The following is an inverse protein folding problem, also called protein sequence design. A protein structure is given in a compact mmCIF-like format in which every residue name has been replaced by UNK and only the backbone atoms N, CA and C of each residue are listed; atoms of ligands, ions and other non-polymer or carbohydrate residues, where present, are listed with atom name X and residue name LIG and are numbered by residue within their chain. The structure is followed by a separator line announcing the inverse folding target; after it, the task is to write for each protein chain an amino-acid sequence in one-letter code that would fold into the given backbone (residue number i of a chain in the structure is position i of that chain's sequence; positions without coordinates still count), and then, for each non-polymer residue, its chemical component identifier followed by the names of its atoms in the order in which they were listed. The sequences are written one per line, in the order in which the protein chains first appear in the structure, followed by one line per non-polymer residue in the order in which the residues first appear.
data_IF_493199371089
#
_entry.id   IF_493199371089
#
_cell.length_a   1.000
_cell.length_b   1.000
_cell.length_c   1.000
_cell.angle_alpha   90.00
_cell.angle_beta   90.00
_cell.angle_gamma   90.00
#
_symmetry.space_group_name_H-M   'P 1'
#
loop_
_entity.id
_entity.type
_entity.pdbx_description
1 polymer ?
#
# COMPACT_ATOMS: atom_id res chain seq x y z
N UNK A 1 -8.30 8.74 -3.08
CA UNK A 1 -7.95 7.09 -2.74
C UNK A 1 -7.82 6.94 -1.57
N UNK A 2 -7.67 5.74 -0.72
CA UNK A 2 -6.80 5.26 0.71
C UNK A 2 -6.24 4.23 0.45
N UNK A 3 -5.27 3.72 0.48
CA UNK A 3 -4.66 2.27 0.37
C UNK A 3 -3.81 2.27 1.38
N UNK A 4 -3.63 1.08 2.56
CA UNK A 4 -2.90 0.66 3.47
C UNK A 4 -2.42 -0.78 2.93
N UNK A 5 -1.32 -0.96 3.18
CA UNK A 5 -0.49 -2.59 3.49
C UNK A 5 -1.02 -2.61 4.95
N UNK A 6 -1.23 -3.78 5.24
CA UNK A 6 -0.99 -4.29 6.71
C UNK A 6 -0.13 -5.45 6.71
N UNK A 7 0.24 -5.02 7.97
CA UNK A 7 1.44 -6.11 8.00
C UNK A 7 1.34 -7.82 8.75
N UNK A 8 0.57 -7.61 9.76
CA UNK A 8 -0.25 -8.22 10.44
C UNK A 8 -1.15 -9.40 8.98
N UNK A 9 -1.65 -8.75 8.44
CA UNK A 9 -1.90 -9.93 6.70
C UNK A 9 -1.45 -9.59 6.02
N UNK A 10 -0.59 -9.23 6.23
CA UNK A 10 0.70 -9.01 4.84
C UNK A 10 0.02 -8.87 3.64
N UNK A 11 -1.13 -8.15 3.66
CA UNK A 11 -1.82 -7.53 2.60
C UNK A 11 -2.22 -6.11 2.16
N UNK A 12 -2.59 -5.82 0.88
CA UNK A 12 -2.82 -4.19 0.12
C UNK A 12 -4.20 -4.27 0.38
N UNK A 13 -4.57 -2.89 0.79
CA UNK A 13 -6.34 -2.67 1.20
C UNK A 13 -6.63 -1.21 0.69
N UNK A 14 -7.73 -1.35 0.67
CA UNK A 14 -7.92 -0.21 -0.11
C UNK A 14 -9.54 0.32 0.86
N UNK A 15 -9.38 1.49 1.11
CA UNK A 15 -11.24 2.39 1.88
C UNK A 15 -12.41 2.21 0.37
N UNK A 16 -13.47 1.33 0.26
CA UNK A 16 -13.88 1.54 -0.70
C UNK A 16 -15.70 0.98 0.38
N UNK A 17 -16.63 1.50 -0.33
CA UNK A 17 -17.99 1.59 0.14
C UNK A 17 -18.14 1.20 1.60
N UNK A 18 -17.47 1.94 2.43
CA UNK A 18 -17.30 2.00 3.95
C UNK A 18 -16.86 1.17 4.90
N UNK A 19 -16.06 0.44 3.83
CA UNK A 19 -15.06 -0.78 4.29
C UNK A 19 -13.64 -1.03 4.14
N UNK A 20 -12.93 -1.12 4.61
CA UNK A 20 -11.63 -1.67 4.15
C UNK A 20 -11.59 -3.62 2.95
N UNK A 21 -11.24 -3.02 1.79
CA UNK A 21 -11.62 -4.00 0.59
C UNK A 21 -10.12 -4.95 0.54
N UNK A 22 -10.00 -6.12 0.35
CA UNK A 22 -8.40 -6.23 0.00
C UNK A 22 -7.73 -6.19 -1.24
N UNK A 23 -6.98 -5.99 -2.29
CA UNK A 23 -6.99 -5.69 -3.41
C UNK A 23 -5.95 -7.30 -3.61
N UNK A 24 -7.24 -7.43 -4.67
CA UNK A 24 -6.55 -9.23 -5.20
C UNK A 24 -5.48 -9.36 -5.94
N UNK A 25 -5.02 -8.47 -6.88
CA UNK A 25 -3.63 -7.95 -7.47
C UNK A 25 -2.97 -6.76 -7.02
N UNK A 26 -2.02 -6.66 -5.83
CA UNK A 26 -1.29 -5.71 -5.78
C UNK A 26 -0.75 -5.69 -6.45
N UNK A 27 0.03 -6.29 -7.84
CA UNK A 27 1.27 -5.57 -8.66
C UNK A 27 0.86 -5.10 -9.64
N UNK A 28 -0.90 -4.60 -9.68
CA UNK A 28 -1.51 -3.48 -10.46
C UNK A 28 -1.34 -2.08 -9.61
N UNK A 29 -1.29 -2.42 -8.26
CA UNK A 29 -1.02 -1.02 -7.63
C UNK A 29 -0.03 0.06 -7.65
N UNK A 30 -0.55 1.53 -8.07
CA UNK A 30 0.50 2.54 -8.49
C UNK A 30 0.35 3.46 -7.92
N UNK A 31 0.97 4.54 -7.76
CA UNK A 31 1.07 5.88 -6.98
C UNK A 31 0.96 6.45 -8.37
N UNK A 32 -0.21 6.97 -8.78
CA UNK A 32 -0.97 7.74 -9.81
C UNK A 32 -1.09 9.37 -9.91
N UNK A 33 -1.08 9.53 -8.65
CA UNK A 33 -0.95 11.47 -8.36
C UNK A 33 0.09 11.57 -8.29
N UNK A 34 0.64 13.03 -8.89
CA UNK A 34 2.28 13.59 -8.52
C UNK A 34 2.23 14.31 -6.80
N UNK A 35 0.53 14.77 -6.22
CA UNK A 35 0.82 14.51 -5.06
C UNK A 35 -0.30 13.74 -4.10
N UNK A 36 0.89 13.14 -2.99
CA UNK A 36 0.54 11.96 -2.44
C UNK A 36 1.04 12.32 -0.54
N UNK A 37 0.59 11.74 0.15
CA UNK A 37 0.68 11.51 1.57
C UNK A 37 0.81 10.19 1.97
N UNK A 38 2.28 10.04 2.22
CA UNK A 38 2.23 8.44 2.68
C UNK A 38 2.52 8.52 4.55
N UNK A 39 1.53 7.61 5.41
CA UNK A 39 1.76 7.74 6.65
C UNK A 39 2.41 6.20 6.89
N UNK A 40 2.78 5.92 8.19
CA UNK A 40 3.15 4.50 8.36
C UNK A 40 3.37 4.51 10.19
N UNK A 41 3.57 2.77 10.35
CA UNK A 41 3.88 2.64 11.67
C UNK A 41 5.02 3.34 12.25
N UNK A 42 4.87 2.78 13.81
CA UNK A 42 6.56 3.46 14.25
C UNK A 42 7.24 1.77 14.35
N UNK A 43 6.76 0.77 14.27
CA UNK A 43 7.54 -0.15 14.08
C UNK A 43 6.85 -1.04 12.58
N UNK A 44 8.15 -0.50 11.79
CA UNK A 44 8.09 -1.12 10.34
C UNK A 44 9.30 -2.55 10.34
N UNK A 45 8.14 -3.46 9.78
CA UNK A 45 8.31 -4.93 9.55
C UNK A 45 8.69 -5.01 8.32
N UNK A 46 9.80 -6.44 8.15
CA UNK A 46 10.16 -6.53 7.09
C UNK A 46 9.12 -6.80 5.93
N UNK A 47 7.97 -7.11 6.26
CA UNK A 47 7.24 -7.08 4.89
C UNK A 47 6.65 -6.19 4.43
N UNK A 48 6.26 -5.04 5.63
CA UNK A 48 6.23 -4.06 5.19
C UNK A 48 7.45 -2.88 4.65
N UNK A 49 8.50 -2.87 4.70
CA UNK A 49 9.56 -2.54 4.22
C UNK A 49 9.48 -2.75 2.26
N UNK A 50 9.65 -4.31 2.60
CA UNK A 50 9.78 -5.07 1.68
C UNK A 50 8.26 -4.33 0.14
N UNK A 51 6.55 -3.92 1.02
CA UNK A 51 5.89 -3.51 0.37
C UNK A 51 5.68 -2.39 -0.37
N UNK A 52 6.77 -1.52 0.47
CA UNK A 52 6.51 -0.08 0.07
C UNK A 52 7.95 0.05 -1.12
N UNK A 53 8.58 -0.31 -0.90
CA UNK A 53 9.89 -0.22 -2.20
C UNK A 53 9.42 -0.90 -3.06
N UNK A 54 8.53 -2.14 -3.29
CA UNK A 54 8.17 -2.26 -4.44
C UNK A 54 6.63 -1.62 -4.99
N UNK A 55 6.08 -1.13 -4.09
CA UNK A 55 5.24 0.60 -4.58
C UNK A 55 5.84 1.21 -5.16
N UNK A 56 6.98 2.20 -4.64
CA UNK A 56 8.03 2.50 -5.08
C UNK A 56 8.79 2.38 -6.65
N UNK A 57 8.80 1.07 -6.36
CA UNK A 57 9.50 0.69 -8.00
C UNK A 57 8.78 0.51 -8.45
N UNK A 58 7.52 -0.30 -8.75
CA UNK A 58 6.34 0.04 -9.51
C UNK A 58 6.00 1.22 -10.13
N UNK A 59 5.50 2.13 -9.37
CA UNK A 59 5.23 3.60 -9.65
C UNK A 59 5.90 4.54 -10.26
N UNK A 60 8.01 4.29 -10.08
CA UNK A 60 8.41 5.53 -10.81
C UNK A 60 9.41 5.05 -11.37
N UNK A 61 9.51 3.72 -11.46
CA UNK A 61 10.56 3.15 -12.61
C UNK A 61 9.95 2.73 -14.20
#
# INVERSE_FOLDING_TARGET
PIFVFDQDRNGWFTWAEDRWKEIADPSSLRIGNPRFTGTGTRFLEDNGRRAIRELFERSFR
#
